data_IF_819176378609
#
_entry.id   IF_819176378609
#
_cell.length_a   1.000
_cell.length_b   1.000
_cell.length_c   1.000
_cell.angle_alpha   90.00
_cell.angle_beta   90.00
_cell.angle_gamma   90.00
#
_symmetry.space_group_name_H-M   'P 1'
#
loop_
_entity.id
_entity.type
_entity.pdbx_description
1 polymer ?
#
# COMPACT_ATOMS: atom_id res chain seq x y z
N UNK A 1 -15.57 11.93 -12.55
CA UNK A 1 -14.41 12.02 -11.87
C UNK A 1 -13.39 10.98 -12.33
N UNK A 2 -12.35 11.37 -12.38
CA UNK A 2 -11.10 10.64 -12.47
C UNK A 2 -10.65 10.19 -11.36
N UNK A 3 -11.24 8.87 -11.03
CA UNK A 3 -10.47 8.17 -9.25
C UNK A 3 -9.00 8.16 -9.80
N UNK A 4 -8.54 8.77 -8.80
CA UNK A 4 -6.75 9.01 -8.58
C UNK A 4 -6.28 8.17 -7.78
N UNK A 5 -5.43 7.87 -7.33
CA UNK A 5 -4.83 7.53 -6.34
C UNK A 5 -4.31 8.60 -5.59
N UNK A 6 -4.24 8.87 -4.00
CA UNK A 6 -3.18 10.01 -3.48
C UNK A 6 -1.89 9.86 -4.03
N UNK A 7 -1.47 11.27 -4.31
CA UNK A 7 -0.43 11.94 -4.67
C UNK A 7 0.80 10.97 -4.54
N UNK A 8 1.34 11.13 -2.95
CA UNK A 8 2.13 10.24 -3.33
C UNK A 8 2.58 8.68 -3.07
N UNK A 9 1.56 8.03 -3.06
CA UNK A 9 1.15 6.55 -3.31
C UNK A 9 1.24 6.39 -4.72
N UNK A 10 0.73 7.48 -5.92
CA UNK A 10 0.55 7.45 -7.01
C UNK A 10 2.19 7.43 -7.86
N UNK A 11 2.86 8.39 -7.31
CA UNK A 11 3.98 8.82 -7.20
C UNK A 11 4.95 7.45 -6.81
N UNK A 12 4.88 6.62 -6.15
CA UNK A 12 5.72 5.69 -5.23
C UNK A 12 5.46 4.60 -6.81
N UNK A 13 3.89 4.44 -6.96
CA UNK A 13 3.59 3.05 -8.28
C UNK A 13 4.40 3.33 -9.34
N UNK A 14 4.84 5.44 -9.73
CA UNK A 14 5.37 5.37 -10.97
C UNK A 14 6.50 5.20 -10.62
N UNK A 15 7.53 5.59 -9.69
CA UNK A 15 8.95 5.38 -9.34
C UNK A 15 9.17 4.22 -9.99
N UNK A 16 8.23 2.95 -9.14
CA UNK A 16 8.74 1.29 -9.46
C UNK A 16 8.75 1.43 -11.05
N UNK A 17 7.73 1.80 -11.79
CA UNK A 17 7.42 1.45 -12.84
C UNK A 17 8.44 2.02 -13.98
N UNK A 18 8.78 3.65 -13.65
CA UNK A 18 10.03 4.68 -14.13
C UNK A 18 11.29 3.85 -13.95
N UNK A 19 11.77 3.25 -13.39
CA UNK A 19 13.67 3.02 -12.51
C UNK A 19 13.70 1.20 -13.31
N UNK A 20 12.02 0.93 -13.73
CA UNK A 20 12.78 -0.60 -13.88
C UNK A 20 12.48 -1.72 -13.34
N UNK A 21 12.31 -1.28 -11.32
CA UNK A 21 12.00 -1.94 -10.60
C UNK A 21 11.21 -3.17 -10.34
N UNK A 22 10.37 -2.78 -11.44
CA UNK A 22 9.13 -4.24 -11.65
C UNK A 22 8.88 -4.05 -13.23
N UNK A 23 8.11 -4.75 -13.64
CA UNK A 23 7.34 -4.62 -14.95
C UNK A 23 6.39 -3.68 -15.22
N UNK A 24 6.42 -2.74 -16.17
CA UNK A 24 5.07 -2.02 -15.86
C UNK A 24 3.82 -2.54 -16.20
N UNK A 25 3.82 -3.51 -16.51
CA UNK A 25 1.99 -4.60 -16.48
C UNK A 25 1.64 -4.46 -15.05
N UNK A 26 2.86 -4.96 -14.13
CA UNK A 26 2.73 -5.21 -12.40
C UNK A 26 2.48 -4.05 -12.34
N UNK A 27 2.81 -2.70 -12.40
CA UNK A 27 2.66 -1.57 -11.68
C UNK A 27 1.35 -1.10 -12.56
N UNK A 28 1.39 -1.27 -13.41
CA UNK A 28 -0.83 -1.22 -13.55
C UNK A 28 -1.78 -1.98 -12.82
N UNK A 29 -0.91 -3.37 -12.97
CA UNK A 29 -2.06 -3.88 -11.94
C UNK A 29 -2.30 -4.16 -10.88
N UNK A 30 -1.26 -3.39 -10.15
CA UNK A 30 -1.26 -3.02 -8.49
C UNK A 30 -1.91 -1.38 -8.35
N UNK A 31 -1.80 -0.52 -9.42
CA UNK A 31 -2.58 0.51 -9.28
C UNK A 31 -4.11 -0.19 -9.58
N UNK A 32 -4.75 -0.48 -10.20
CA UNK A 32 -5.66 -0.79 -10.65
C UNK A 32 -6.48 -1.56 -9.48
N UNK A 33 -5.91 -2.35 -8.55
CA UNK A 33 -6.24 -3.07 -7.17
C UNK A 33 -6.41 -1.82 -6.38
N UNK A 34 -5.28 -1.04 -6.01
CA UNK A 34 -5.46 -0.08 -4.93
C UNK A 34 -6.73 0.88 -5.29
N UNK A 35 -6.85 1.20 -6.76
CA UNK A 35 -7.96 1.82 -6.92
C UNK A 35 -9.28 1.21 -6.71
N UNK A 36 -9.44 -0.23 -6.55
CA UNK A 36 -10.75 -1.31 -6.15
C UNK A 36 -10.80 -1.15 -5.00
N UNK A 37 -9.53 -1.12 -4.32
CA UNK A 37 -9.44 -1.19 -2.78
C UNK A 37 -10.03 0.36 -2.11
N UNK A 38 -10.03 1.31 -2.77
CA UNK A 38 -10.57 2.60 -2.55
C UNK A 38 -11.69 2.76 -2.59
N UNK A 39 -12.61 2.27 -3.91
CA UNK A 39 -14.05 1.73 -4.14
C UNK A 39 -14.31 1.04 -3.30
N UNK A 40 -13.74 0.10 -2.83
CA UNK A 40 -14.36 -1.09 -1.60
C UNK A 40 -14.90 -0.13 0.06
N UNK A 41 -13.93 1.38 0.14
CA UNK A 41 -14.12 1.89 1.14
C UNK A 41 -12.95 2.06 1.69
N UNK A 42 -11.89 1.22 1.60
CA UNK A 42 -10.45 1.68 1.91
C UNK A 42 -9.91 2.14 2.20
N UNK A 43 -9.00 2.60 3.26
CA UNK A 43 -8.61 3.90 3.46
C UNK A 43 -6.86 3.87 2.51
N UNK A 44 -7.09 3.83 1.32
CA UNK A 44 -5.90 3.44 0.44
C UNK A 44 -4.96 4.99 0.13
N UNK A 45 -3.58 5.33 1.08
CA UNK A 45 -2.99 6.38 1.06
C UNK A 45 -1.26 5.92 1.00
N UNK A 46 -0.51 7.29 0.31
CA UNK A 46 1.32 6.03 0.87
C UNK A 46 0.78 5.99 2.51
N UNK A 47 0.57 6.31 3.18
CA UNK A 47 0.83 5.90 4.46
C UNK A 47 -0.02 4.90 4.94
N UNK A 48 -1.07 4.17 4.42
CA UNK A 48 -1.81 3.33 5.04
C UNK A 48 -1.13 2.00 4.24
N UNK A 49 -1.36 2.39 2.94
CA UNK A 49 -1.18 1.12 1.69
C UNK A 49 0.34 0.95 1.25
N UNK A 50 1.20 2.09 1.03
CA UNK A 50 2.53 1.83 1.00
C UNK A 50 3.48 0.66 0.81
N UNK A 51 3.43 0.45 1.91
CA UNK A 51 4.42 -1.07 2.24
C UNK A 51 3.32 -2.26 1.15
N UNK A 52 2.21 -2.16 1.08
CA UNK A 52 1.30 -3.40 0.85
C UNK A 52 1.17 -2.67 -0.67
N UNK A 53 1.50 -2.03 -1.07
CA UNK A 53 1.88 -1.76 -2.36
C UNK A 53 3.28 -2.09 -3.30
N UNK A 54 4.64 -2.03 -1.92
CA UNK A 54 5.92 -1.94 -2.35
C UNK A 54 6.03 -3.96 -2.23
N UNK A 55 5.27 -4.43 -1.48
CA UNK A 55 5.16 -5.77 -1.49
C UNK A 55 4.56 -6.49 -2.29
N UNK A 56 3.30 -5.76 -2.56
CA UNK A 56 2.59 -6.66 -3.92
C UNK A 56 3.16 -6.62 -5.25
N UNK A 57 4.28 -5.27 -5.43
CA UNK A 57 4.74 -4.91 -6.86
C UNK A 57 6.05 -5.98 -6.83
N UNK A 58 6.71 -6.02 -5.81
CA UNK A 58 7.77 -7.08 -5.96
C UNK A 58 7.37 -8.28 -5.72
N UNK A 59 6.42 -8.82 -5.31
CA UNK A 59 6.09 -10.34 -5.31
C UNK A 59 5.75 -10.61 -6.49
N UNK A 60 4.78 -9.60 -6.81
CA UNK A 60 4.20 -10.19 -8.28
C UNK A 60 5.24 -10.31 -9.42
N UNK A 61 6.01 -8.96 -9.51
CA UNK A 61 7.30 -9.10 -10.53
C UNK A 61 8.08 -10.27 -10.27
N UNK A 62 8.38 -10.79 -9.00
CA UNK A 62 9.22 -11.99 -8.64
C UNK A 62 8.69 -13.04 -9.89
N UNK A 63 7.34 -13.23 -8.82
CA UNK A 63 6.43 -14.48 -9.57
C UNK A 63 6.82 -14.66 -10.90
N UNK A 64 6.14 -13.42 -11.80
CA UNK A 64 5.76 -13.43 -13.18
C UNK A 64 7.34 -13.32 -14.01
N UNK A 65 8.87 -13.65 -13.07
CA UNK A 65 9.83 -14.20 -13.88
C UNK A 65 10.46 -14.98 -13.45
N UNK A 66 9.16 -16.12 -12.60
CA UNK A 66 9.24 -17.35 -12.58
C UNK A 66 10.45 -17.51 -11.10
N UNK A 67 10.50 -15.96 -10.08
CA UNK A 67 11.25 -16.81 -9.00
C UNK A 67 10.50 -17.61 -8.16
N UNK A 68 11.29 -18.30 -7.24
CA UNK A 68 10.75 -18.85 -6.08
C UNK A 68 9.94 -17.65 -4.84
N UNK A 69 9.00 -17.58 -4.68
CA UNK A 69 8.62 -16.79 -3.58
C UNK A 69 8.40 -17.89 -2.20
N UNK A 70 8.30 -19.38 -2.46
CA UNK A 70 8.54 -20.39 -1.27
C UNK A 70 9.68 -20.10 0.04
N UNK A 71 9.15 -19.10 0.72
CA UNK A 71 10.24 -19.60 1.98
C UNK A 71 9.61 -20.45 3.01
N UNK A 72 11.00 -20.91 3.18
CA UNK A 72 10.36 -22.50 4.27
C UNK A 72 10.28 -22.25 5.50
N UNK A 73 10.90 -21.34 6.07
CA UNK A 73 10.43 -20.69 7.06
C UNK A 73 9.22 -19.42 7.53
N UNK A 74 8.77 -19.09 6.77
CA UNK A 74 7.52 -18.42 7.07
C UNK A 74 6.14 -18.92 7.26
N UNK A 75 6.33 -20.23 7.54
CA UNK A 75 5.23 -20.83 7.88
C UNK A 75 5.01 -20.99 9.87
N UNK A 76 4.01 -20.61 10.35
CA UNK A 76 3.72 -20.75 11.26
C UNK A 76 2.30 -19.94 12.00
N UNK A 77 2.46 -18.90 12.10
CA UNK A 77 1.76 -17.84 12.91
C UNK A 77 0.84 -16.98 12.46
N UNK A 78 0.69 -17.10 10.44
CA UNK A 78 -0.14 -16.16 9.93
C UNK A 78 -1.79 -16.17 10.26
N UNK A 79 -2.20 -18.45 10.75
CA UNK A 79 -3.42 -18.47 10.53
C UNK A 79 -4.16 -18.33 11.45
N UNK A 80 -2.99 -17.84 12.79
CA UNK A 80 -3.91 -17.39 14.15
C UNK A 80 -4.17 -15.96 13.76
N UNK A 81 -3.20 -15.21 13.46
CA UNK A 81 -2.98 -13.92 13.06
C UNK A 81 -4.71 -13.45 12.26
N UNK A 82 -5.27 -14.11 11.13
CA UNK A 82 -5.88 -14.15 10.15
C UNK A 82 -7.46 -14.54 10.58
N UNK A 83 -7.48 -15.20 11.68
CA UNK A 83 -8.38 -15.93 12.54
C UNK A 83 -9.63 -14.77 12.39
N UNK A 84 -9.15 -13.55 13.16
CA UNK A 84 -9.88 -12.69 12.84
C UNK A 84 -9.90 -11.64 11.75
N UNK A 85 -9.51 -11.82 10.50
CA UNK A 85 -9.89 -10.97 9.59
C UNK A 85 -10.27 -12.03 8.54
N UNK A 86 -11.48 -12.53 8.26
CA UNK A 86 -11.39 -14.00 6.85
C UNK A 86 -11.91 -13.02 6.11
N UNK A 87 -12.30 -11.02 6.00
CA UNK A 87 -12.33 -10.40 5.30
C UNK A 87 -11.03 -10.70 4.14
N UNK A 88 -10.16 -10.28 4.92
CA UNK A 88 -9.15 -9.61 4.43
C UNK A 88 -8.40 -11.13 3.50
N UNK A 89 -8.54 -12.36 4.29
CA UNK A 89 -7.80 -13.65 3.69
C UNK A 89 -8.61 -14.00 1.97
N UNK A 90 -9.76 -13.41 2.19
CA UNK A 90 -10.89 -13.55 0.84
C UNK A 90 -10.54 -12.60 -0.33
N UNK A 91 -9.76 -11.05 0.52
CA UNK A 91 -9.59 -10.16 -0.46
C UNK A 91 -7.96 -10.48 -1.37
N UNK A 92 -6.88 -10.87 -0.45
CA UNK A 92 -6.14 -11.68 -0.99
C UNK A 92 -5.84 -12.62 -1.78
N UNK A 93 -7.13 -13.35 -1.50
CA UNK A 93 -7.34 -14.81 -2.25
C UNK A 93 -7.81 -14.40 -4.14
N UNK A 94 -8.55 -13.25 -3.64
CA UNK A 94 -9.13 -12.55 -4.95
C UNK A 94 -7.95 -11.61 -5.59
N UNK A 95 -7.24 -11.28 -4.98
CA UNK A 95 -6.17 -10.32 -6.07
C UNK A 95 -5.38 -11.49 -6.48
N UNK A 96 -4.80 -12.65 -5.72
CA UNK A 96 -4.04 -13.11 -6.58
C UNK A 96 -4.62 -13.97 -7.65
N UNK A 97 -5.82 -14.51 -7.83
CA UNK A 97 -6.44 -15.15 -8.68
C UNK A 97 -6.70 -13.91 -9.85
N UNK A 98 -7.13 -12.73 -9.67
CA UNK A 98 -6.71 -11.84 -10.67
C UNK A 98 -5.77 -11.47 -11.44
N UNK A 99 -4.52 -11.43 -10.69
CA UNK A 99 -2.89 -11.50 -11.09
C UNK A 99 -2.39 -12.69 -11.76
N UNK A 100 -3.18 -13.84 -11.50
CA UNK A 100 -3.04 -14.88 -12.84
C UNK A 100 -4.00 -14.80 -14.03
N UNK A 101 -4.92 -14.38 -13.85
CA UNK A 101 -5.62 -14.16 -15.19
C UNK A 101 -5.44 -13.00 -15.94
N UNK A 102 -4.81 -11.85 -14.99
CA UNK A 102 -4.38 -10.60 -15.84
C UNK A 102 -3.15 -10.80 -16.50
N UNK A 103 -2.05 -11.54 -15.76
CA UNK A 103 -0.45 -11.20 -15.64
C UNK A 103 0.14 -12.45 -16.05
N UNK A 104 -1.06 -13.43 -16.15
CA UNK A 104 -0.47 -14.89 -16.74
C UNK A 104 0.30 -15.50 -15.47
N UNK A 105 0.77 -14.92 -14.19
CA UNK A 105 1.35 -15.50 -13.57
C UNK A 105 0.72 -16.86 -12.89
N UNK A 106 1.95 -18.18 -12.34
CA UNK A 106 1.18 -18.83 -11.37
C UNK A 106 0.50 -18.01 -10.26
N UNK A 107 -0.42 -18.92 -9.44
CA UNK A 107 -0.77 -18.53 -8.29
C UNK A 107 0.23 -17.88 -7.41
N UNK A 108 -0.15 -16.93 -6.25
CA UNK A 108 0.76 -16.70 -4.97
C UNK A 108 0.98 -17.93 -4.15
N UNK A 109 2.19 -18.13 -3.84
CA UNK A 109 2.22 -19.39 -3.18
C UNK A 109 1.11 -18.76 -1.52
N UNK A 110 1.07 -19.99 -0.46
CA UNK A 110 0.18 -19.91 0.84
C UNK A 110 1.04 -18.55 1.66
N UNK A 111 2.17 -18.71 1.63
CA UNK A 111 2.74 -17.89 2.18
C UNK A 111 2.59 -16.60 1.97
N UNK A 112 2.56 -16.21 0.96
CA UNK A 112 2.61 -14.80 0.37
C UNK A 112 1.06 -14.78 0.08
N UNK A 113 0.16 -15.43 -0.07
CA UNK A 113 -1.26 -15.19 0.43
C UNK A 113 -1.57 -14.62 1.78
N UNK A 114 -0.85 -15.28 2.30
CA UNK A 114 -0.98 -15.00 4.10
C UNK A 114 -0.46 -13.63 4.05
N UNK A 115 0.57 -13.14 3.78
CA UNK A 115 1.14 -11.92 3.58
C UNK A 115 0.45 -10.59 3.46
N UNK A 116 0.12 -11.05 2.23
CA UNK A 116 -1.25 -9.88 1.45
C UNK A 116 -2.42 -10.08 2.19
N UNK A 117 -2.84 -10.97 2.79
CA UNK A 117 -4.13 -10.72 3.94
C UNK A 117 -3.43 -9.92 5.02
N UNK A 118 -2.32 -10.11 5.54
CA UNK A 118 -2.29 -9.72 6.93
C UNK A 118 -1.86 -7.70 6.37
N UNK A 119 -1.27 -7.43 5.19
CA UNK A 119 -1.59 -5.96 5.06
C UNK A 119 -2.58 -5.35 4.88
N UNK A 120 -3.69 -6.78 4.28
CA UNK A 120 -5.17 -6.12 4.24
C UNK A 120 -5.34 -5.97 5.28
N UNK A 121 -5.86 -6.61 6.13
CA UNK A 121 -6.20 -6.52 7.37
C UNK A 121 -5.52 -5.18 8.45
N UNK A 122 -4.72 -5.23 8.08
CA UNK A 122 -3.88 -3.96 8.67
C UNK A 122 -4.57 -2.91 8.21
N UNK A 123 -5.04 -2.43 6.67
CA UNK A 123 -5.39 -1.83 5.67
C UNK A 123 -6.69 -1.52 6.54
N UNK A 124 -7.13 -2.67 6.44
CA UNK A 124 -8.79 -2.26 7.21
C UNK A 124 -9.02 -1.99 8.22
N UNK A 125 -7.89 -2.25 9.16
CA UNK A 125 -8.20 -1.40 10.76
C UNK A 125 -7.89 -0.10 10.81
N UNK A 126 -7.39 0.51 9.95
CA UNK A 126 -6.64 1.87 9.69
C UNK A 126 -8.22 2.77 9.53
N UNK A 127 -8.43 3.77 10.49
CA UNK A 127 -9.20 4.80 10.22
C UNK A 127 -8.67 5.22 9.01
N UNK A 128 -9.79 5.64 8.09
CA UNK A 128 -9.78 6.68 6.47
C UNK A 128 -9.29 7.61 7.25
N UNK A 129 -7.84 8.50 7.54
CA UNK A 129 -6.96 9.44 8.02
C UNK A 129 -7.93 10.57 7.60
N UNK A 130 -8.91 11.60 8.76
CA UNK A 130 -9.21 12.96 8.01
C UNK A 130 -8.65 13.23 7.02
N UNK A 131 -9.23 13.47 6.10
CA UNK A 131 -8.53 14.81 5.50
C UNK A 131 -9.02 16.31 6.54
N UNK A 132 -7.46 16.80 5.72
CA UNK A 132 -7.15 18.03 6.64
C UNK A 132 -6.58 17.94 7.92
N UNK A 133 -5.36 18.32 8.01
CA UNK A 133 -4.46 19.04 9.29
C UNK A 133 -4.07 19.47 8.47
N UNK A 134 -3.77 20.77 7.64
CA UNK A 134 -2.66 21.55 7.61
C UNK A 134 -2.55 22.66 8.89
N UNK A 135 -1.38 22.95 9.03
CA UNK A 135 -0.80 23.85 10.20
C UNK A 135 -0.56 24.72 9.28
N UNK A 136 -1.62 25.45 9.11
CA UNK A 136 -0.81 27.07 8.39
C UNK A 136 -0.42 27.77 9.55
N UNK A 137 0.85 28.01 9.38
CA UNK A 137 1.61 29.09 10.37
C UNK A 137 2.24 29.67 9.38
N UNK A 138 2.12 30.94 8.75
CA UNK A 138 2.83 31.76 8.34
C UNK A 138 3.56 32.71 9.62
N UNK A 139 4.93 32.44 9.84
CA UNK A 139 5.30 33.50 10.19
C UNK A 139 6.08 34.51 9.64
N UNK A 140 5.47 35.60 9.02
CA UNK A 140 5.78 36.65 8.66
C UNK A 140 6.33 37.43 10.13
N UNK A 141 7.55 37.59 9.79
CA UNK A 141 8.32 38.53 10.50
C UNK A 141 7.94 39.74 10.37
N UNK A 142 8.02 40.59 11.95
CA UNK A 142 8.55 42.52 11.99
C UNK A 142 8.18 42.37 13.57
N UNK A 143 9.29 43.17 14.29
CA UNK A 143 9.31 44.19 15.04
C UNK A 143 9.87 43.93 16.68
N UNK A 144 11.19 44.42 16.32
CA UNK A 144 12.09 45.45 17.37
C UNK A 144 10.82 46.55 18.04
N UNK A 145 11.63 46.07 19.65
CA UNK A 145 11.48 47.27 20.58
C UNK A 145 12.66 46.98 21.82
N UNK A 146 13.57 47.92 21.77
CA UNK A 146 14.27 47.37 22.87
C UNK A 146 13.97 48.42 23.96
N UNK A 147 14.61 48.23 25.34
CA UNK A 147 15.06 48.79 26.43
C UNK A 147 13.81 49.61 27.03
N UNK A 148 14.08 49.72 28.95
CA UNK A 148 13.46 50.90 29.66
C UNK A 148 13.59 49.71 31.06
N UNK A 149 14.40 50.05 31.99
CA UNK A 149 14.17 50.59 32.81
C UNK A 149 13.55 50.73 34.08
N UNK A 150 14.14 50.90 35.36
CA UNK A 150 13.18 50.56 36.43
C UNK A 150 12.84 49.93 37.46
N UNK A 151 13.14 50.06 39.22
CA UNK A 151 13.08 51.55 39.95
C UNK A 151 14.42 51.20 40.54
#
# INVERSE_FOLDING_TARGET
MEEKLEEGLALRVQVFRETGQVRPEVAEFVERELLGLTRAGLPVSEETAGMLTSHLMMALDRLLGGESLEDPDAHGHMAEELAGHPGAVRLARQISRRAEETLGTGPLPDAETGYLALHLAVLAQRPAAAADSAPDTTLDGTAVRQNGDQP
#
